data_IF_371794010849
#
_entry.id   IF_371794010849
#
_cell.length_a   1.000
_cell.length_b   1.000
_cell.length_c   1.000
_cell.angle_alpha   90.00
_cell.angle_beta   90.00
_cell.angle_gamma   90.00
#
_symmetry.space_group_name_H-M   'P 1'
#
loop_
_entity.id
_entity.type
_entity.pdbx_description
1 polymer ?
#
# COMPACT_ATOMS: atom_id res chain seq x y z
N UNK A 1 -1.06 -13.54 12.70
CA UNK A 1 0.36 -13.60 11.77
C UNK A 1 0.37 -12.24 11.06
N UNK A 2 1.48 -11.80 11.32
CA UNK A 2 1.76 -10.26 10.46
C UNK A 2 1.90 -10.14 9.06
N UNK A 3 1.35 -10.02 8.45
CA UNK A 3 2.02 -10.11 7.02
C UNK A 3 1.88 -8.75 6.69
N UNK A 4 2.85 -8.58 5.46
CA UNK A 4 3.13 -7.27 4.74
C UNK A 4 2.18 -6.99 4.42
N UNK A 5 1.73 -5.66 4.48
CA UNK A 5 0.43 -4.86 3.73
C UNK A 5 1.19 -3.62 2.75
N UNK A 6 0.57 -4.25 1.92
CA UNK A 6 0.87 -2.59 0.77
C UNK A 6 0.46 -1.48 1.09
N UNK A 7 1.07 -0.10 1.16
CA UNK A 7 0.62 1.01 1.67
C UNK A 7 1.16 2.02 0.69
N UNK A 8 0.51 3.43 0.94
CA UNK A 8 0.60 4.49 0.10
C UNK A 8 1.43 5.36 1.17
N UNK A 9 2.32 6.11 0.30
CA UNK A 9 3.37 7.45 0.91
C UNK A 9 1.97 8.86 1.00
N UNK A 10 2.46 9.23 2.23
CA UNK A 10 1.24 10.15 1.98
C UNK A 10 2.26 11.78 2.13
N UNK A 11 3.17 10.97 3.19
CA UNK A 11 4.04 12.27 3.64
C UNK A 11 5.54 11.97 4.04
N UNK A 12 6.70 11.92 3.60
CA UNK A 12 8.10 12.19 4.41
C UNK A 12 8.66 12.85 5.22
N UNK A 13 8.88 12.72 6.44
CA UNK A 13 9.60 13.42 7.53
C UNK A 13 11.52 12.86 6.92
N UNK A 14 11.67 13.71 6.26
CA UNK A 14 13.63 13.37 5.95
C UNK A 14 14.30 13.49 6.85
N UNK A 15 13.78 14.27 8.08
CA UNK A 15 14.37 14.60 9.28
C UNK A 15 14.28 13.61 10.18
N UNK A 16 13.70 12.70 10.60
CA UNK A 16 12.99 11.32 11.65
C UNK A 16 13.35 10.32 10.91
N UNK A 17 13.79 9.91 9.26
CA UNK A 17 13.34 8.81 8.60
C UNK A 17 12.50 8.06 9.02
N UNK A 18 10.86 8.94 8.51
CA UNK A 18 9.85 8.54 8.82
C UNK A 18 9.03 8.90 8.01
N UNK A 19 8.11 7.87 7.52
CA UNK A 19 6.84 8.58 6.65
C UNK A 19 5.91 8.37 7.19
N UNK A 20 4.94 9.01 6.67
CA UNK A 20 2.94 8.33 6.68
C UNK A 20 2.56 7.84 5.90
N UNK A 21 2.03 6.69 5.92
CA UNK A 21 1.56 5.86 5.23
C UNK A 21 0.07 5.53 5.24
N UNK A 22 -0.63 5.22 4.04
CA UNK A 22 -2.19 4.96 4.25
C UNK A 22 -2.04 3.41 3.29
N UNK A 23 -2.70 2.43 4.50
CA UNK A 23 -2.97 1.02 3.79
C UNK A 23 -4.42 1.29 2.94
N UNK A 24 -5.07 2.07 2.84
CA UNK A 24 -6.18 2.32 1.84
C UNK A 24 -7.57 2.63 2.69
N UNK A 25 -7.37 2.74 4.28
CA UNK A 25 -8.60 3.14 5.41
C UNK A 25 -9.00 4.90 5.64
N UNK A 26 -7.70 5.40 5.11
CA UNK A 26 -8.02 6.87 5.38
C UNK A 26 -7.04 7.28 6.42
N UNK A 27 -6.55 6.43 7.08
CA UNK A 27 -5.75 7.42 8.27
C UNK A 27 -4.42 6.59 7.80
N UNK A 28 -3.31 8.35 8.19
CA UNK A 28 -1.78 8.02 8.25
C UNK A 28 -1.93 7.79 9.06
N UNK A 29 -0.50 6.66 8.78
CA UNK A 29 0.46 5.80 9.79
C UNK A 29 1.74 6.29 10.01
N UNK A 30 2.56 6.59 10.96
CA UNK A 30 4.13 7.04 11.19
C UNK A 30 4.87 5.54 11.31
N UNK A 31 5.71 5.54 9.73
CA UNK A 31 6.62 3.73 9.27
C UNK A 31 7.91 4.63 9.77
N UNK A 32 8.48 3.56 9.95
CA UNK A 32 10.27 3.56 9.65
C UNK A 32 10.70 3.44 8.17
N UNK A 33 11.70 4.47 7.51
CA UNK A 33 11.99 4.24 6.33
C UNK A 33 13.37 3.05 6.58
N UNK A 34 12.71 1.86 6.16
CA UNK A 34 14.14 0.51 6.55
C UNK A 34 14.91 0.24 5.42
N UNK A 35 14.61 0.52 4.08
CA UNK A 35 15.18 0.88 2.68
C UNK A 35 15.95 1.82 2.61
N UNK A 36 17.29 1.51 2.25
CA UNK A 36 18.67 2.43 2.25
C UNK A 36 19.37 3.57 0.64
N UNK A 37 18.84 2.00 -0.18
CA UNK A 37 18.87 2.58 -1.50
C UNK A 37 17.92 3.10 -2.56
N UNK A 38 17.20 3.49 -2.46
CA UNK A 38 15.84 3.69 -2.63
C UNK A 38 15.07 5.04 -2.53
N UNK A 39 14.79 6.04 -3.13
CA UNK A 39 14.02 7.17 -3.03
C UNK A 39 12.82 6.96 -2.91
N UNK A 40 12.25 6.56 -1.44
CA UNK A 40 10.89 7.13 -1.32
C UNK A 40 9.97 8.46 -1.80
N UNK A 41 9.12 8.65 -2.58
CA UNK A 41 8.51 9.69 -2.68
C UNK A 41 6.99 9.78 -2.67
N UNK A 42 5.79 10.69 -2.13
CA UNK A 42 4.76 11.00 -2.00
C UNK A 42 4.01 9.92 -3.09
N UNK A 43 3.64 9.55 -3.08
CA UNK A 43 2.30 8.65 -3.54
C UNK A 43 2.86 7.46 -4.34
N UNK A 44 4.51 7.32 -4.07
CA UNK A 44 4.46 5.90 -4.24
C UNK A 44 3.89 4.79 -3.45
N UNK A 45 3.88 3.95 -3.72
CA UNK A 45 3.44 2.42 -3.12
C UNK A 45 4.31 1.51 -2.10
N UNK A 46 4.35 0.87 -1.10
CA UNK A 46 5.33 0.45 -0.76
C UNK A 46 5.07 -0.72 0.15
N UNK A 47 5.40 -1.87 0.92
CA UNK A 47 4.91 -2.90 1.35
C UNK A 47 5.67 -2.62 2.87
N UNK A 48 5.05 -2.43 3.45
CA UNK A 48 5.41 -2.10 5.14
C UNK A 48 4.92 -3.68 6.24
N UNK A 49 5.78 -4.14 6.79
CA UNK A 49 5.86 -5.11 7.63
C UNK A 49 6.53 -4.35 9.21
N UNK A 50 5.79 -4.64 10.38
CA UNK A 50 5.67 -4.33 11.50
C UNK A 50 6.54 -2.93 11.51
N UNK A 51 5.62 -1.76 11.38
CA UNK A 51 5.75 -0.10 10.94
C UNK A 51 7.10 -0.17 10.53
N UNK A 52 7.93 -0.67 9.64
CA UNK A 52 8.60 -0.64 8.94
C UNK A 52 8.50 -1.19 7.60
N UNK A 53 8.91 0.78 6.59
CA UNK A 53 9.18 -0.02 5.34
C UNK A 53 9.82 -0.67 4.86
N UNK A 54 9.83 -1.77 4.14
CA UNK A 54 11.03 -3.04 3.76
C UNK A 54 10.94 -3.27 2.18
N UNK A 55 10.01 -2.43 1.07
CA UNK A 55 10.60 -2.35 -0.15
C UNK A 55 9.47 -1.92 -0.64
N UNK A 56 10.11 -0.59 -1.94
CA UNK A 56 8.98 0.01 -2.94
C UNK A 56 8.26 -1.09 -3.83
N UNK A 57 7.39 -1.00 -4.38
CA UNK A 57 6.21 -1.85 -5.30
C UNK A 57 5.88 -0.73 -6.89
N UNK A 58 6.48 -1.50 -7.54
CA UNK A 58 6.13 -1.41 -9.28
C UNK A 58 4.74 -1.65 -9.52
N UNK A 59 4.28 -1.44 -10.50
CA UNK A 59 3.10 -1.71 -10.64
C UNK A 59 2.72 -3.16 -11.53
N UNK A 60 3.94 -4.24 -11.57
CA UNK A 60 4.10 -5.34 -12.04
C UNK A 60 3.88 -5.82 -10.40
N UNK A 61 5.00 -5.83 -9.71
CA UNK A 61 5.17 -6.78 -8.19
C UNK A 61 4.30 -6.73 -7.46
N UNK A 62 3.14 -5.23 -7.41
CA UNK A 62 1.31 -5.38 -6.78
C UNK A 62 0.52 -6.30 -7.83
N UNK A 63 0.65 -6.07 -9.75
CA UNK A 63 -0.19 -7.09 -9.59
C UNK A 63 -0.15 -8.47 -9.48
N UNK A 64 1.17 -8.86 -9.55
CA UNK A 64 1.17 -10.00 -8.96
C UNK A 64 0.79 -10.72 -7.87
N UNK A 65 1.47 -9.21 -6.59
CA UNK A 65 0.82 -9.68 -4.86
C UNK A 65 -0.54 -9.87 -5.17
N UNK A 66 -1.09 -9.13 -5.95
CA UNK A 66 -3.16 -9.20 -5.72
C UNK A 66 -3.25 -10.47 -6.49
N UNK A 67 -2.67 -10.90 -7.30
CA UNK A 67 -3.33 -12.43 -8.03
C UNK A 67 -3.02 -13.25 -6.98
N UNK A 68 -1.23 -13.30 -6.57
CA UNK A 68 -1.10 -13.99 -4.75
C UNK A 68 -1.93 -14.25 -3.87
N UNK A 69 -2.46 -12.81 -3.59
CA UNK A 69 -3.48 -12.85 -2.26
C UNK A 69 -5.01 -13.28 -2.83
N UNK A 70 -5.51 -13.40 -3.99
CA UNK A 70 -6.46 -13.76 -4.49
C UNK A 70 -6.28 -15.41 -4.76
N UNK A 71 -5.57 -15.77 -4.69
CA UNK A 71 -5.68 -17.09 -4.83
C UNK A 71 -5.51 -17.52 -3.27
N UNK A 72 -4.50 -17.36 -2.65
CA UNK A 72 -4.70 -17.63 -0.72
C UNK A 72 -5.74 -17.14 -0.01
N UNK A 73 -6.68 -16.09 -0.73
CA UNK A 73 -8.36 -15.69 -0.49
C UNK A 73 -8.73 -17.01 -0.46
N UNK A 74 -8.61 -17.41 -1.49
CA UNK A 74 -9.79 -18.77 -2.09
C UNK A 74 -9.52 -20.00 -1.17
N UNK A 75 -8.54 -20.17 -1.44
CA UNK A 75 -7.68 -21.53 -0.33
C UNK A 75 -8.06 -21.17 0.96
N UNK A 76 -7.79 -20.35 1.66
CA UNK A 76 -8.34 -20.42 2.65
C UNK A 76 -9.85 -20.75 3.06
N UNK A 77 -10.76 -19.70 2.05
CA UNK A 77 -11.79 -19.42 2.02
C UNK A 77 -12.56 -20.95 2.04
N UNK A 78 -12.14 -22.07 1.11
CA UNK A 78 -12.42 -23.38 0.99
C UNK A 78 -11.77 -24.18 2.04
N UNK A 79 -10.74 -24.08 3.07
CA UNK A 79 -10.48 -24.72 3.69
C UNK A 79 -11.26 -24.77 5.35
N UNK A 80 -11.83 -22.94 5.19
CA UNK A 80 -12.70 -22.48 6.62
C UNK A 80 -14.02 -22.79 5.81
N UNK A 81 -14.72 -23.33 4.83
CA UNK A 81 -16.09 -23.45 4.45
C UNK A 81 -16.70 -22.21 4.19
N UNK A 82 -15.55 -21.40 3.76
CA UNK A 82 -16.76 -20.46 3.64
C UNK A 82 -16.68 -19.94 2.19
N UNK A 83 -17.46 -19.39 1.59
CA UNK A 83 -18.03 -18.69 0.35
C UNK A 83 -16.53 -18.37 -0.36
N UNK A 84 -15.80 -18.59 -1.46
CA UNK A 84 -14.21 -18.51 -2.43
C UNK A 84 -14.31 -17.16 -3.07
N UNK A 85 -15.51 -17.21 -3.66
CA UNK A 85 -15.68 -15.67 -4.62
C UNK A 85 -16.20 -14.62 -3.58
N UNK A 86 -16.40 -14.44 -2.35
CA UNK A 86 -16.81 -13.26 -1.49
C UNK A 86 -15.58 -13.07 -0.99
N UNK A 87 -14.43 -14.18 -0.52
CA UNK A 87 -13.21 -13.63 -0.40
C UNK A 87 -12.53 -12.90 -1.34
N UNK A 88 -12.11 -13.92 -2.61
CA UNK A 88 -11.34 -12.93 -3.64
C UNK A 88 -12.27 -11.67 -4.02
N UNK A 89 -13.33 -11.04 -3.47
CA UNK A 89 -14.06 -9.88 -3.86
C UNK A 89 -13.41 -8.79 -2.89
N UNK A 90 -13.14 -9.41 -1.64
CA UNK A 90 -12.89 -8.28 -0.37
C UNK A 90 -11.75 -8.20 -0.54
N UNK A 91 -10.63 -9.04 -1.26
CA UNK A 91 -9.12 -8.76 -1.71
C UNK A 91 -9.10 -7.71 -2.80
N UNK A 92 -10.38 -7.73 -3.73
CA UNK A 92 -10.26 -6.81 -4.93
C UNK A 92 -10.59 -5.43 -4.39
N UNK A 93 -11.44 -5.30 -3.35
CA UNK A 93 -12.15 -4.13 -2.49
C UNK A 93 -11.09 -3.22 -1.85
N UNK A 94 -10.02 -4.17 -1.32
CA UNK A 94 -8.75 -3.37 -0.46
C UNK A 94 -8.12 -3.17 -1.36
N UNK A 95 -7.90 -3.52 -2.53
CA UNK A 95 -6.73 -3.25 -3.29
C UNK A 95 -7.24 -2.37 -4.13
N UNK A 96 -8.75 -1.78 -4.71
CA UNK A 96 -9.22 -1.19 -5.25
C UNK A 96 -9.06 0.65 -4.24
N UNK A 97 -9.24 0.55 -3.00
CA UNK A 97 -9.38 1.56 -2.11
C UNK A 97 -7.69 2.17 -2.25
N UNK A 98 -6.75 1.05 -1.79
CA UNK A 98 -5.19 1.53 -2.22
C UNK A 98 -5.12 1.91 -3.36
N UNK A 99 -5.78 2.02 -4.42
CA UNK A 99 -5.32 2.27 -6.00
C UNK A 99 -6.49 3.89 -5.38
N UNK A 100 -6.83 3.72 -5.50
CA UNK A 100 -7.57 5.26 -5.27
C UNK A 100 -6.73 6.38 -4.36
N UNK A 101 -6.32 5.80 -2.99
CA UNK A 101 -5.60 6.84 -2.11
C UNK A 101 -4.32 6.85 -3.15
N UNK A 102 -3.66 5.83 -3.44
CA UNK A 102 -2.20 5.77 -4.36
C UNK A 102 -2.95 7.15 -5.71
N UNK A 103 -3.95 7.48 -5.87
CA UNK A 103 -4.14 8.10 -7.59
C UNK A 103 -4.31 9.70 -6.63
N UNK A 104 -4.73 9.62 -5.72
CA UNK A 104 -5.30 10.78 -4.60
C UNK A 104 -3.64 11.47 -4.39
N UNK A 105 -3.32 10.50 -3.79
CA UNK A 105 -1.88 11.12 -3.20
C UNK A 105 -0.81 11.50 -4.21
N UNK A 106 -0.82 11.09 -5.87
CA UNK A 106 -0.47 11.56 -6.75
C UNK A 106 -0.80 12.86 -7.79
N UNK A 107 -2.54 13.33 -7.21
CA UNK A 107 -3.31 14.06 -7.79
C UNK A 107 -3.08 15.35 -7.19
N UNK A 108 -3.13 15.38 -5.27
CA UNK A 108 -2.27 16.43 -4.83
C UNK A 108 -1.17 16.54 -4.95
N UNK A 109 -0.41 15.83 -5.26
CA UNK A 109 0.80 16.16 -5.84
C UNK A 109 0.98 17.10 -7.32
N UNK A 110 0.11 17.09 -7.69
CA UNK A 110 -0.33 18.26 -8.88
C UNK A 110 -0.44 19.68 -8.51
N UNK A 111 -1.46 19.97 -7.60
CA UNK A 111 -1.98 20.83 -7.04
C UNK A 111 -1.02 21.66 -6.49
N UNK A 112 -0.09 20.90 -5.07
CA UNK A 112 0.81 21.85 -4.27
C UNK A 112 1.99 22.36 -5.57
N UNK A 113 2.36 21.66 -6.72
CA UNK A 113 3.14 22.38 -7.66
C UNK A 113 2.50 23.21 -8.46
N UNK A 114 1.25 23.19 -8.62
CA UNK A 114 0.90 24.80 -9.27
C UNK A 114 0.79 25.99 -8.64
N UNK A 115 1.20 25.79 -7.19
CA UNK A 115 0.73 26.96 -6.65
C UNK A 115 2.35 27.87 -5.89
N UNK A 116 3.58 26.83 -6.94
CA UNK A 116 4.71 27.15 -6.45
C UNK A 116 5.51 27.65 -7.53
N UNK A 117 4.53 27.98 -9.01
CA UNK A 117 4.98 28.56 -9.98
C UNK A 117 4.88 29.85 -10.40
#
# INVERSE_FOLDING_TARGET
MCWAVPAVVLEIDERNSLAYVDIGDGVPRPVVIGISNERINKGDLVMVHAGVIITKLDMDAINQFIEEKKELARELAIMAGDDPEIAVRQVEEEFRRIFETMRKAKEGSKEVVREIW
#
